data_IF_187510750314
#
_entry.id   IF_187510750314
#
_cell.length_a   1.000
_cell.length_b   1.000
_cell.length_c   1.000
_cell.angle_alpha   90.00
_cell.angle_beta   90.00
_cell.angle_gamma   90.00
#
_symmetry.space_group_name_H-M   'P 1'
#
loop_
_entity.id
_entity.type
_entity.pdbx_description
1 polymer ?
#
# COMPACT_ATOMS: atom_id res chain seq x y z
N UNK A 1 2.75 9.89 6.23
CA UNK A 1 2.16 8.74 6.71
C UNK A 1 2.80 7.43 6.46
N UNK A 2 3.06 7.47 7.72
CA UNK A 2 3.53 6.44 8.21
C UNK A 2 2.82 4.49 8.03
N UNK A 3 3.73 3.59 7.27
CA UNK A 3 2.91 2.32 7.38
C UNK A 3 3.19 1.67 8.26
N UNK A 4 1.79 1.24 9.06
CA UNK A 4 1.69 0.43 10.40
C UNK A 4 2.08 -0.48 10.05
N UNK A 5 1.53 -1.31 8.84
CA UNK A 5 2.63 -3.20 8.83
C UNK A 5 1.58 -3.24 7.61
N UNK A 6 2.41 -4.42 6.55
CA UNK A 6 2.25 -4.71 5.58
C UNK A 6 1.67 -6.56 5.38
N UNK A 7 0.77 -6.51 5.23
CA UNK A 7 0.26 -8.36 5.09
C UNK A 7 -0.03 -8.82 3.90
N UNK A 8 0.03 -10.19 3.04
CA UNK A 8 -0.18 -10.87 2.13
C UNK A 8 -1.24 -11.16 1.99
N UNK A 9 -2.27 -10.92 0.99
CA UNK A 9 -3.65 -11.10 1.33
C UNK A 9 -4.19 -12.87 0.75
N UNK A 10 -4.85 -13.39 1.69
CA UNK A 10 -5.03 -14.44 1.75
C UNK A 10 -5.98 -14.95 1.00
N UNK A 11 -6.38 -13.60 -0.03
CA UNK A 11 -7.69 -14.49 -0.98
C UNK A 11 -7.07 -14.39 -2.24
N UNK A 12 -6.22 -13.46 -2.48
CA UNK A 12 -5.52 -13.22 -4.07
C UNK A 12 -4.46 -13.53 -4.07
N UNK A 13 -3.72 -14.32 -4.87
CA UNK A 13 -2.29 -14.32 -4.81
C UNK A 13 -2.28 -12.89 -5.84
N UNK A 14 -0.45 -12.32 -5.40
CA UNK A 14 0.16 -11.35 -5.44
C UNK A 14 -0.36 -10.26 -5.10
N UNK A 15 -1.80 -9.93 -4.15
CA UNK A 15 -2.12 -8.85 -3.74
C UNK A 15 -1.30 -9.13 -2.25
N UNK A 16 -0.99 -7.52 -2.05
CA UNK A 16 -0.67 -7.03 -0.51
C UNK A 16 -1.44 -6.08 -0.04
N UNK A 17 -1.96 -6.37 1.25
CA UNK A 17 -2.32 -5.15 1.92
C UNK A 17 -1.43 -4.06 2.66
N UNK A 18 -1.86 -2.97 2.37
CA UNK A 18 -0.75 -1.42 3.41
C UNK A 18 -1.51 -1.03 4.69
N UNK A 19 -1.23 -1.46 5.62
CA UNK A 19 -2.00 -0.62 6.66
C UNK A 19 -1.21 0.76 7.04
N UNK A 20 -2.38 1.33 7.26
CA UNK A 20 -1.03 2.85 7.39
C UNK A 20 -1.92 3.63 8.99
N UNK A 21 -1.10 4.34 9.40
CA UNK A 21 -1.25 4.93 10.27
C UNK A 21 -2.32 5.53 10.99
N UNK A 22 -3.16 6.36 9.56
CA UNK A 22 -4.31 6.63 9.88
C UNK A 22 -5.38 5.26 10.25
N UNK A 23 -5.24 4.73 10.01
CA UNK A 23 -6.25 3.55 9.44
C UNK A 23 -6.97 3.33 8.20
N UNK A 24 -6.34 3.70 7.21
CA UNK A 24 -6.51 3.20 5.89
C UNK A 24 -5.52 2.03 5.29
N UNK A 25 -6.28 1.45 4.57
CA UNK A 25 -5.58 0.42 3.96
C UNK A 25 -5.87 0.58 2.14
N UNK A 26 -4.46 0.55 1.88
CA UNK A 26 -4.05 0.34 0.37
C UNK A 26 -3.86 -1.50 0.23
N UNK A 27 -4.41 -1.20 -1.32
CA UNK A 27 -4.78 -2.78 -1.54
C UNK A 27 -3.13 -2.95 -3.13
N UNK A 28 -2.34 -2.80 -2.77
CA UNK A 28 -0.89 -3.36 -3.94
C UNK A 28 -1.02 -4.44 -4.34
N UNK A 29 0.10 -4.56 -5.40
CA UNK A 29 0.17 -6.00 -5.96
C UNK A 29 1.79 -6.25 -5.15
N UNK A 30 2.81 -7.03 -5.74
CA UNK A 30 4.12 -7.67 -4.98
C UNK A 30 4.47 -6.50 -5.86
N UNK A 31 4.59 -6.32 -7.06
CA UNK A 31 5.54 -6.27 -7.95
C UNK A 31 5.77 -4.41 -7.38
N UNK A 32 4.36 -3.88 -7.23
CA UNK A 32 4.13 -2.31 -6.43
C UNK A 32 4.83 -1.99 -5.13
N UNK A 33 4.76 -3.24 -4.17
CA UNK A 33 5.39 -3.70 -3.13
C UNK A 33 7.34 -3.15 -3.51
N UNK A 34 7.74 -3.74 -4.19
CA UNK A 34 8.79 -4.08 -4.52
C UNK A 34 9.64 -3.04 -5.31
N UNK A 35 8.60 -2.42 -6.20
CA UNK A 35 9.16 -1.24 -6.71
C UNK A 35 8.69 -0.09 -6.34
N UNK A 36 8.13 0.20 -5.40
CA UNK A 36 8.12 1.28 -4.68
C UNK A 36 8.91 0.90 -3.54
N UNK A 37 9.91 -0.15 -2.99
CA UNK A 37 10.74 -0.29 -2.07
C UNK A 37 9.68 -0.08 -0.42
N UNK A 38 8.07 -0.90 -0.62
CA UNK A 38 7.49 -0.35 0.77
C UNK A 38 7.97 -1.22 1.59
N UNK A 39 8.14 -0.76 3.17
CA UNK A 39 8.43 -1.93 4.16
C UNK A 39 7.34 -1.36 5.51
N UNK A 40 7.08 -1.94 6.42
CA UNK A 40 6.24 -1.90 7.83
C UNK A 40 6.85 -0.95 8.57
N UNK A 41 6.38 0.15 9.16
CA UNK A 41 7.29 1.41 9.84
C UNK A 41 8.21 2.29 8.53
N UNK A 42 7.81 2.09 7.22
CA UNK A 42 8.29 3.16 6.86
C UNK A 42 7.78 4.40 6.40
N UNK A 43 7.68 5.74 6.41
CA UNK A 43 7.29 6.76 5.97
C UNK A 43 7.17 7.07 5.08
N UNK A 44 5.71 7.44 4.45
CA UNK A 44 5.47 8.04 2.81
C UNK A 44 4.92 9.35 2.70
N UNK A 45 6.03 9.66 1.53
CA UNK A 45 5.57 11.30 1.44
C UNK A 45 4.08 11.59 0.51
N UNK A 46 3.79 12.46 0.59
CA UNK A 46 2.26 12.58 0.14
C UNK A 46 2.16 12.39 -1.23
N UNK A 47 2.90 12.64 -1.89
CA UNK A 47 3.68 12.23 -3.56
C UNK A 47 3.44 10.39 -3.94
N UNK A 48 4.33 9.83 -2.74
CA UNK A 48 4.60 8.62 -3.08
C UNK A 48 3.18 7.78 -3.16
N UNK A 49 2.36 8.35 -1.61
CA UNK A 49 1.62 7.94 -1.22
C UNK A 49 0.27 8.12 -2.15
N UNK A 50 -0.37 9.18 -3.30
CA UNK A 50 -0.87 9.13 -3.93
C UNK A 50 -0.89 8.62 -5.07
N UNK A 51 0.91 8.64 -5.48
CA UNK A 51 0.88 7.29 -6.51
C UNK A 51 0.27 5.94 -6.59
N UNK A 52 0.85 5.46 -4.45
CA UNK A 52 0.38 4.50 -4.83
C UNK A 52 -1.01 4.10 -4.62
N UNK A 53 -1.62 5.03 -4.38
CA UNK A 53 -3.33 4.43 -4.75
C UNK A 53 -4.02 5.14 -5.94
N UNK A 54 -3.13 5.82 -6.65
CA UNK A 54 -3.42 5.35 -8.27
C UNK A 54 -3.09 4.42 -8.51
N UNK A 55 -1.82 3.37 -8.53
CA UNK A 55 -1.43 2.59 -9.14
C UNK A 55 -2.45 1.40 -8.39
N UNK A 56 -2.83 1.26 -7.42
CA UNK A 56 -4.08 0.56 -7.17
C UNK A 56 -5.12 0.38 -7.03
N UNK A 57 -5.24 1.28 -8.15
CA UNK A 57 -6.92 1.20 -8.97
C UNK A 57 -7.83 1.66 -7.82
N UNK A 58 -7.69 2.49 -6.79
CA UNK A 58 -8.75 2.81 -6.15
C UNK A 58 -9.78 4.39 -6.27
N UNK A 59 -10.72 3.60 -6.81
CA UNK A 59 -11.89 4.05 -7.20
C UNK A 59 -12.55 4.66 -6.33
N UNK A 60 -12.46 6.46 -6.25
CA UNK A 60 -13.65 6.95 -5.50
C UNK A 60 -14.58 7.22 -6.44
N UNK A 61 -15.83 6.92 -5.96
CA UNK A 61 -17.06 7.02 -6.95
C UNK A 61 -17.79 7.91 -5.88
#
# INVERSE_FOLDING_TARGET
>A
MRIDRIEASKHKRGRVLVFLADGSLLKVTEQELLTFGLRSGDELDEETLTRLKEAAGVSNI
#
